data_IF_592066052818
#
_entry.id   IF_592066052818
#
_cell.length_a   1.000
_cell.length_b   1.000
_cell.length_c   1.000
_cell.angle_alpha   90.00
_cell.angle_beta   90.00
_cell.angle_gamma   90.00
#
_symmetry.space_group_name_H-M   'P 1'
#
loop_
_entity.id
_entity.type
_entity.pdbx_description
1 polymer ?
#
# COMPACT_ATOMS: atom_id res chain seq x y z
N UNK A 1 -6.87 2.94 20.90
CA UNK A 1 -5.52 3.95 21.36
C UNK A 1 -5.23 3.54 22.77
N UNK A 2 -4.58 2.39 23.11
CA UNK A 2 -3.89 2.10 24.56
C UNK A 2 -3.02 3.23 25.30
N UNK A 3 -3.44 4.02 25.98
CA UNK A 3 -1.82 4.68 26.43
C UNK A 3 -1.25 3.90 27.23
N UNK A 4 0.31 4.72 27.36
CA UNK A 4 1.79 3.56 28.04
C UNK A 4 1.27 4.11 29.72
N UNK A 5 -0.01 4.32 30.26
CA UNK A 5 -0.20 4.96 31.97
C UNK A 5 -0.52 3.48 32.81
N UNK A 6 0.74 2.39 32.55
CA UNK A 6 1.14 2.14 33.58
C UNK A 6 -0.32 0.88 33.90
N UNK A 7 -1.45 0.82 33.18
CA UNK A 7 -2.39 0.08 33.49
C UNK A 7 -2.51 -1.15 32.58
N UNK A 8 -3.13 -2.26 33.71
CA UNK A 8 -2.59 -3.45 32.44
C UNK A 8 -1.68 -4.00 32.29
N UNK A 9 -0.70 -3.74 33.05
CA UNK A 9 1.14 -4.45 32.46
C UNK A 9 1.55 -3.59 31.69
N UNK A 10 1.06 -2.42 31.09
CA UNK A 10 1.80 -1.92 30.40
C UNK A 10 2.54 -0.78 31.16
N UNK A 11 3.69 0.02 30.11
CA UNK A 11 4.78 0.87 30.92
C UNK A 11 3.97 1.62 31.24
N UNK A 12 4.37 2.67 32.66
CA UNK A 12 3.93 3.80 32.88
C UNK A 12 5.15 5.04 32.66
N UNK A 13 4.79 5.81 31.56
CA UNK A 13 5.05 6.94 31.10
C UNK A 13 4.56 7.55 30.30
N UNK A 14 3.32 7.44 29.75
CA UNK A 14 2.42 8.22 29.36
C UNK A 14 2.50 9.80 30.11
N UNK A 15 3.23 10.57 31.08
CA UNK A 15 2.69 11.10 31.86
C UNK A 15 4.65 12.04 31.50
N UNK A 16 4.91 11.36 31.26
CA UNK A 16 6.78 11.91 30.89
C UNK A 16 6.48 12.41 29.13
N UNK A 17 5.25 11.81 28.26
CA UNK A 17 4.96 12.52 27.13
C UNK A 17 4.25 13.35 27.16
N UNK A 18 4.18 14.45 28.31
CA UNK A 18 2.79 15.40 28.48
C UNK A 18 1.36 14.98 28.83
N UNK A 19 0.97 13.55 29.25
CA UNK A 19 -0.32 13.12 29.62
C UNK A 19 -1.07 13.45 28.54
N UNK A 20 -2.67 13.62 28.97
CA UNK A 20 -3.63 13.61 28.85
C UNK A 20 -3.64 14.98 28.05
N UNK A 21 -2.85 15.99 28.50
CA UNK A 21 -3.05 17.15 27.92
C UNK A 21 -3.98 18.24 27.42
N UNK A 22 -4.02 19.02 27.08
CA UNK A 22 -5.36 19.80 26.75
C UNK A 22 -6.36 19.24 25.42
N UNK A 23 -5.31 18.76 24.81
CA UNK A 23 -6.40 17.99 23.10
C UNK A 23 -6.25 16.48 24.01
N UNK A 24 -6.47 15.71 25.30
CA UNK A 24 -7.07 14.21 25.75
C UNK A 24 -5.26 13.57 24.85
N UNK A 25 -4.43 13.72 24.01
CA UNK A 25 -3.68 12.98 23.25
C UNK A 25 -2.53 13.41 23.37
N UNK A 26 -1.96 14.39 24.40
CA UNK A 26 -0.88 15.07 24.30
C UNK A 26 0.26 14.04 24.33
N UNK A 27 -0.10 13.46 25.14
CA UNK A 27 0.97 11.67 24.76
C UNK A 27 1.83 11.62 23.57
N UNK A 28 0.88 11.55 22.46
CA UNK A 28 0.87 10.70 21.34
C UNK A 28 1.25 12.27 20.50
N UNK A 29 0.75 13.56 20.55
CA UNK A 29 1.63 14.71 20.05
C UNK A 29 2.79 14.65 20.21
N UNK A 30 3.27 14.92 21.60
CA UNK A 30 4.66 14.97 21.50
C UNK A 30 5.65 13.78 21.20
N UNK A 31 5.05 12.44 21.36
CA UNK A 31 5.84 11.26 20.58
C UNK A 31 6.34 11.62 19.22
N UNK A 32 5.15 11.72 18.86
CA UNK A 32 5.96 12.63 16.94
C UNK A 32 6.21 13.87 16.61
N UNK A 33 5.70 14.84 18.17
CA UNK A 33 7.54 15.78 17.70
C UNK A 33 8.40 15.44 17.84
N UNK A 34 8.79 14.87 19.16
CA UNK A 34 10.11 14.47 19.33
C UNK A 34 10.30 13.40 17.67
N UNK A 35 9.96 12.58 17.54
CA UNK A 35 9.91 12.04 15.94
C UNK A 35 10.46 12.49 15.32
N UNK A 36 9.56 13.67 14.64
CA UNK A 36 10.02 15.01 13.72
C UNK A 36 11.41 15.37 14.32
N UNK A 37 11.71 15.54 15.16
CA UNK A 37 12.98 16.20 15.38
C UNK A 37 14.25 15.85 15.52
N UNK A 38 13.65 13.93 15.50
CA UNK A 38 14.82 13.37 15.48
C UNK A 38 15.47 12.42 14.24
N UNK A 39 14.69 12.16 13.18
CA UNK A 39 14.36 11.51 12.33
C UNK A 39 14.47 12.29 11.05
N UNK A 40 15.01 11.90 10.12
CA UNK A 40 15.54 12.45 8.66
C UNK A 40 13.71 12.83 8.19
N UNK A 41 13.82 14.19 7.53
CA UNK A 41 12.44 14.72 7.08
C UNK A 41 11.95 13.88 5.86
N UNK A 42 12.88 13.06 5.13
CA UNK A 42 12.19 11.75 3.92
C UNK A 42 11.58 10.57 5.11
N UNK A 43 11.43 10.82 6.64
CA UNK A 43 11.28 9.15 7.31
C UNK A 43 10.01 9.35 7.63
N UNK A 44 9.02 8.89 6.97
CA UNK A 44 7.56 8.73 7.17
C UNK A 44 6.52 7.88 8.60
N UNK A 45 6.46 9.06 9.30
CA UNK A 45 6.01 8.82 10.30
C UNK A 45 4.46 8.38 10.25
N UNK A 46 4.24 6.63 11.34
CA UNK A 46 2.71 6.57 11.21
C UNK A 46 2.54 5.86 12.81
N UNK A 47 1.26 6.35 12.67
CA UNK A 47 0.21 6.01 13.60
C UNK A 47 -0.02 4.14 13.05
N UNK A 48 -0.04 3.33 14.39
CA UNK A 48 -0.69 2.39 14.10
C UNK A 48 -1.43 1.47 15.35
N UNK A 49 -2.72 0.60 14.85
CA UNK A 49 -3.51 0.27 16.24
C UNK A 49 -4.06 -0.67 15.47
N UNK A 50 -4.75 -1.18 16.61
CA UNK A 50 -5.74 -2.08 16.09
C UNK A 50 -7.16 -2.03 16.43
N UNK A 51 -8.24 -3.09 15.45
CA UNK A 51 -9.88 -2.92 16.32
C UNK A 51 -10.15 -1.22 15.61
N UNK A 52 -9.32 -0.86 14.72
CA UNK A 52 -10.41 0.33 13.87
C UNK A 52 -10.98 0.21 12.93
N UNK A 53 -10.86 -0.57 12.09
CA UNK A 53 -11.77 -0.69 10.82
C UNK A 53 -12.94 -1.93 11.51
N UNK A 54 -12.96 -2.44 12.27
CA UNK A 54 -14.08 -3.29 12.53
C UNK A 54 -15.31 -2.25 13.25
N UNK A 55 -15.22 -1.30 14.03
CA UNK A 55 -15.89 -0.47 15.10
C UNK A 55 -15.57 0.96 14.36
N UNK A 56 -17.15 1.54 13.70
CA UNK A 56 -17.50 2.97 13.98
C UNK A 56 -16.98 4.37 14.37
N UNK A 57 -17.22 3.41 15.94
CA UNK A 57 -17.02 4.09 17.66
C UNK A 57 -14.88 4.49 17.36
N UNK A 58 -14.79 3.09 17.09
CA UNK A 58 -12.88 3.07 17.17
C UNK A 58 -12.16 4.34 16.18
N UNK A 59 -13.13 3.56 15.00
CA UNK A 59 -12.68 4.38 13.74
C UNK A 59 -12.71 5.82 14.25
N UNK A 60 -13.75 6.15 14.60
CA UNK A 60 -14.25 7.79 15.09
C UNK A 60 -13.31 8.35 15.78
N UNK A 61 -12.85 7.25 17.00
CA UNK A 61 -11.90 7.95 17.78
C UNK A 61 -10.50 8.10 17.40
N UNK A 62 -9.68 7.09 16.68
CA UNK A 62 -8.75 7.11 15.71
C UNK A 62 -8.75 8.67 14.70
N UNK A 63 -9.48 9.02 14.10
CA UNK A 63 -9.44 9.96 13.36
C UNK A 63 -9.36 11.24 14.29
N UNK A 64 -10.27 11.57 15.22
CA UNK A 64 -9.67 12.57 16.73
C UNK A 64 -7.92 12.85 16.72
N UNK A 65 -7.27 11.55 16.98
CA UNK A 65 -6.17 11.32 17.24
C UNK A 65 -5.03 12.29 15.69
N UNK A 66 -5.94 11.28 14.74
CA UNK A 66 -5.10 11.46 13.34
C UNK A 66 -5.28 13.26 12.68
N UNK A 67 -6.10 14.00 13.29
CA UNK A 67 -6.75 14.96 12.87
C UNK A 67 -5.60 16.06 13.54
N UNK A 68 -5.57 16.01 15.39
CA UNK A 68 -4.58 16.45 16.02
C UNK A 68 -3.43 16.71 15.02
N UNK A 69 -2.50 15.14 15.04
CA UNK A 69 -1.31 15.18 14.01
C UNK A 69 -1.14 16.14 13.32
N UNK A 70 -2.43 15.78 12.32
CA UNK A 70 -2.51 16.67 10.86
C UNK A 70 -2.08 18.23 10.88
N UNK A 71 -2.96 18.08 11.71
CA UNK A 71 -2.76 20.15 12.32
C UNK A 71 -1.24 20.41 12.81
N UNK A 72 -0.45 19.65 12.74
CA UNK A 72 1.06 19.90 13.32
C UNK A 72 1.86 19.08 12.28
N UNK A 73 1.22 18.93 10.98
CA UNK A 73 1.64 17.93 9.76
C UNK A 73 2.56 16.56 10.73
N UNK A 74 2.29 15.98 11.42
CA UNK A 74 3.13 15.45 12.34
C UNK A 74 2.81 13.72 11.77
N UNK A 75 1.99 13.54 11.00
CA UNK A 75 1.96 11.97 10.54
C UNK A 75 2.01 11.69 8.82
N UNK A 76 2.28 10.65 8.76
CA UNK A 76 2.51 10.71 6.97
C UNK A 76 1.62 9.58 6.35
N UNK A 77 0.93 8.51 7.37
CA UNK A 77 0.60 7.54 6.68
C UNK A 77 -0.32 6.65 8.38
N UNK A 78 -1.31 6.05 7.66
CA UNK A 78 -2.39 5.42 9.09
C UNK A 78 -2.13 3.93 8.80
N UNK A 79 -1.81 3.44 9.89
CA UNK A 79 -1.81 2.26 10.03
C UNK A 79 -2.70 1.67 10.73
N UNK A 80 -2.98 0.30 10.11
CA UNK A 80 -4.42 -0.06 10.78
C UNK A 80 -3.60 -1.70 11.14
N UNK A 81 -3.53 -2.36 12.08
CA UNK A 81 -3.01 -3.92 11.96
C UNK A 81 -3.84 -5.26 11.45
N UNK A 82 -5.32 -4.96 11.19
CA UNK A 82 -5.99 -6.53 10.49
C UNK A 82 -5.81 -7.50 11.01
N UNK A 83 -5.50 -7.95 12.46
CA UNK A 83 -5.69 -9.09 12.80
C UNK A 83 -6.73 -9.44 12.86
N UNK A 84 -6.71 -11.30 12.41
CA UNK A 84 -7.84 -12.02 12.63
C UNK A 84 -8.97 -11.40 13.22
N UNK A 85 -8.76 -11.08 15.08
CA UNK A 85 -10.12 -10.70 15.67
C UNK A 85 -10.28 -9.84 15.46
N UNK A 86 -9.63 -9.03 14.67
CA UNK A 86 -10.52 -7.76 13.93
C UNK A 86 -11.22 -7.84 13.02
N UNK A 87 -10.41 -8.76 11.97
CA UNK A 87 -11.24 -8.95 10.73
C UNK A 87 -12.58 -9.64 10.80
N UNK A 88 -13.26 -10.08 12.01
CA UNK A 88 -14.65 -10.53 11.96
C UNK A 88 -15.64 -9.36 11.71
N UNK A 89 -15.87 -8.46 11.64
CA UNK A 89 -16.94 -7.29 10.85
C UNK A 89 -16.77 -7.74 9.51
N UNK A 90 -18.34 -7.23 8.89
CA UNK A 90 -18.79 -7.35 7.47
C UNK A 90 -17.68 -6.50 6.46
N UNK A 91 -17.39 -7.52 5.65
CA UNK A 91 -16.47 -6.31 4.23
C UNK A 91 -17.33 -5.00 4.28
N UNK A 92 -18.68 -4.31 4.14
CA UNK A 92 -19.02 -3.45 4.09
C UNK A 92 -18.63 -2.58 5.28
N UNK A 93 -18.65 -2.78 6.49
CA UNK A 93 -18.51 -1.85 7.84
C UNK A 93 -16.59 -2.30 7.60
N UNK A 94 -16.08 -2.72 7.44
CA UNK A 94 -14.26 -2.67 7.09
C UNK A 94 -14.13 -1.53 5.94
N UNK A 95 -15.00 -1.59 4.57
CA UNK A 95 -14.95 -0.49 3.78
C UNK A 95 -15.12 0.71 3.73
N UNK A 96 -16.60 0.74 4.99
CA UNK A 96 -16.89 2.37 5.42
C UNK A 96 -15.96 2.89 6.13
N UNK A 97 -15.42 2.62 7.05
CA UNK A 97 -14.32 2.76 7.81
C UNK A 97 -12.98 3.12 7.19
N UNK A 98 -12.56 1.76 5.96
CA UNK A 98 -11.55 2.49 5.34
C UNK A 98 -11.58 3.77 4.85
N UNK A 99 -13.02 3.84 4.34
CA UNK A 99 -13.53 5.04 3.41
C UNK A 99 -13.38 6.96 4.37
N UNK A 100 -13.58 6.34 5.78
CA UNK A 100 -13.46 7.30 6.84
C UNK A 100 -11.66 7.33 6.60
N UNK A 101 -11.12 6.83 6.39
CA UNK A 101 -9.44 6.66 6.92
C UNK A 101 -9.02 7.54 6.05
N UNK A 102 -9.48 7.41 4.54
CA UNK A 102 -8.95 7.48 3.15
C UNK A 102 -9.39 8.84 3.58
N UNK A 103 -10.28 9.41 3.68
CA UNK A 103 -10.83 10.97 3.59
C UNK A 103 -9.93 12.32 4.25
N UNK A 104 -9.14 11.74 4.59
CA UNK A 104 -8.33 12.42 5.47
C UNK A 104 -6.61 12.88 4.84
N UNK A 105 -7.03 11.98 3.62
CA UNK A 105 -5.83 11.81 2.37
C UNK A 105 -4.60 11.42 2.75
N UNK A 106 -4.51 10.96 3.76
CA UNK A 106 -3.55 10.00 4.01
C UNK A 106 -3.72 8.87 3.79
N UNK A 107 -2.45 7.77 3.24
CA UNK A 107 -2.49 6.81 2.52
C UNK A 107 -2.29 5.72 4.06
N UNK A 108 -3.24 5.13 3.81
CA UNK A 108 -3.37 3.45 5.01
C UNK A 108 -2.43 2.39 4.56
N UNK A 109 -1.67 1.68 5.21
CA UNK A 109 -1.07 0.42 5.41
C UNK A 109 -1.77 -0.43 6.25
N UNK A 110 -2.21 -1.65 5.90
CA UNK A 110 -2.53 -3.00 6.66
C UNK A 110 -1.04 -4.00 7.12
N UNK A 111 -0.84 -3.12 8.80
CA UNK A 111 0.45 -3.75 9.08
C UNK A 111 0.61 -5.04 9.10
N UNK A 112 -0.28 -5.67 9.93
CA UNK A 112 0.24 -6.80 10.56
C UNK A 112 -0.77 -7.59 9.90
N UNK A 113 -1.14 -8.05 8.96
CA UNK A 113 -2.50 -8.88 8.52
C UNK A 113 -2.34 -10.49 8.66
N UNK A 114 -3.22 -11.22 9.87
CA UNK A 114 -3.07 -12.57 9.38
C UNK A 114 -4.61 -13.10 9.80
N UNK A 115 -4.76 -14.22 9.52
CA UNK A 115 -6.45 -14.72 9.48
C UNK A 115 -6.02 -16.36 9.58
N UNK A 116 -6.70 -16.38 11.06
CA UNK A 116 -6.54 -17.82 11.43
C UNK A 116 -7.48 -18.80 10.57
N UNK A 117 -7.08 -19.33 10.74
CA UNK A 117 -7.37 -21.01 9.84
C UNK A 117 -7.17 -22.44 10.69
N UNK A 118 -8.59 -22.75 11.62
CA UNK A 118 -8.95 -23.71 12.41
C UNK A 118 -8.80 -25.22 11.13
N UNK A 119 -9.54 -24.74 9.98
CA UNK A 119 -9.02 -25.70 8.36
C UNK A 119 -8.77 -24.97 7.42
N UNK A 120 -7.95 -25.92 6.55
CA UNK A 120 -7.71 -24.79 5.16
C UNK A 120 -8.99 -23.90 4.79
N UNK A 121 -10.21 -25.09 4.90
CA UNK A 121 -11.67 -24.16 4.39
C UNK A 121 -11.36 -22.88 5.14
N UNK A 122 -11.90 -23.41 5.93
CA UNK A 122 -12.36 -21.54 6.82
C UNK A 122 -11.12 -20.67 6.32
N UNK A 123 -9.65 -21.12 6.68
CA UNK A 123 -8.45 -20.22 6.53
C UNK A 123 -9.01 -19.23 4.61
N UNK A 124 -9.23 -20.46 3.86
CA UNK A 124 -9.62 -20.07 2.51
C UNK A 124 -10.72 -18.92 2.40
N UNK A 125 -12.28 -19.45 2.52
CA UNK A 125 -13.00 -18.62 2.44
C UNK A 125 -12.65 -17.22 3.22
N UNK A 126 -11.87 -16.94 4.33
CA UNK A 126 -11.34 -15.57 5.32
C UNK A 126 -10.23 -15.09 4.36
N UNK A 127 -9.45 -15.59 3.78
CA UNK A 127 -9.14 -15.01 3.01
C UNK A 127 -9.51 -14.66 1.58
N UNK A 128 -10.52 -14.77 0.75
CA UNK A 128 -11.33 -14.35 0.00
C UNK A 128 -12.35 -13.87 0.35
N UNK A 129 -13.13 -13.25 1.18
CA UNK A 129 -13.48 -12.28 1.72
C UNK A 129 -12.86 -10.94 2.61
N UNK A 130 -11.36 -11.21 3.17
CA UNK A 130 -11.18 -10.06 4.39
C UNK A 130 -9.63 -9.62 2.96
N UNK A 131 -9.11 -10.07 2.16
CA UNK A 131 -7.96 -9.83 1.45
C UNK A 131 -8.40 -8.86 0.34
N UNK A 132 -9.47 -9.03 -0.81
CA UNK A 132 -9.90 -7.83 -1.45
C UNK A 132 -10.70 -6.89 -0.81
N UNK A 133 -11.23 -7.19 -0.03
CA UNK A 133 -11.83 -5.97 0.74
C UNK A 133 -11.01 -5.27 1.30
N UNK A 134 -9.84 -5.14 1.70
CA UNK A 134 -8.78 -4.42 1.82
C UNK A 134 -7.51 -4.16 0.98
N UNK A 135 -7.23 -4.73 -0.36
CA UNK A 135 -6.49 -4.69 -0.98
C UNK A 135 -7.18 -3.65 -2.24
N UNK A 136 -8.30 -4.08 -2.56
CA UNK A 136 -9.01 -3.41 -3.81
C UNK A 136 -9.17 -2.27 -2.81
N UNK A 137 -9.17 -1.67 -2.08
CA UNK A 137 -9.44 -0.17 -1.65
C UNK A 137 -8.12 1.23 -1.91
N UNK A 138 -8.99 2.28 -2.48
CA UNK A 138 -8.10 3.05 -3.14
C UNK A 138 -7.24 3.49 -2.19
N UNK A 139 -7.73 3.90 -0.84
CA UNK A 139 -6.72 4.48 0.64
C UNK A 139 -5.91 3.47 0.85
N UNK A 140 -5.76 2.28 0.65
CA UNK A 140 -5.04 0.94 0.93
C UNK A 140 -3.35 1.10 -0.13
N UNK A 141 -2.38 1.23 0.51
CA UNK A 141 -1.28 1.59 -0.37
C UNK A 141 -0.55 -0.18 -0.27
N UNK A 142 -0.44 -0.40 0.70
CA UNK A 142 0.13 -2.01 1.36
C UNK A 142 -0.20 -2.53 2.48
N UNK A 143 -0.06 -3.84 2.15
CA UNK A 143 -0.38 -5.11 3.29
C UNK A 143 0.53 -6.04 3.60
N UNK A 144 0.97 -5.97 4.76
CA UNK A 144 2.03 -6.59 5.34
C UNK A 144 1.63 -7.72 6.10
N UNK A 145 2.11 -8.77 6.08
CA UNK A 145 1.64 -10.01 6.76
C UNK A 145 2.45 -10.34 7.99
N UNK A 146 1.80 -10.85 9.54
CA UNK A 146 2.14 -10.63 10.57
C UNK A 146 2.63 -11.90 10.66
N UNK A 147 3.66 -12.30 9.68
CA UNK A 147 4.58 -13.87 9.64
C UNK A 147 3.34 -14.61 8.57
N UNK A 148 4.15 -15.71 8.05
CA UNK A 148 3.69 -16.79 7.19
C UNK A 148 4.04 -18.24 7.42
N UNK A 149 4.53 -18.43 7.78
CA UNK A 149 5.25 -19.77 8.46
C UNK A 149 4.58 -20.04 9.97
N UNK A 150 5.49 -21.33 10.53
CA UNK A 150 4.70 -21.83 11.71
C UNK A 150 5.51 -21.04 12.40
N UNK A 151 5.30 -20.77 14.07
CA UNK A 151 6.35 -19.84 14.54
C UNK A 151 5.82 -18.14 14.87
N UNK A 152 4.74 -18.13 13.69
CA UNK A 152 4.31 -16.84 14.04
C UNK A 152 3.16 -16.47 14.90
N UNK A 153 3.28 -15.54 15.72
CA UNK A 153 1.77 -15.05 16.90
C UNK A 153 0.90 -15.82 16.61
N UNK A 154 0.27 -15.99 15.74
CA UNK A 154 -0.89 -16.49 15.50
C UNK A 154 -0.68 -18.11 14.94
N UNK A 155 0.43 -18.85 15.39
CA UNK A 155 0.85 -20.16 15.18
C UNK A 155 -0.74 -20.82 15.70
N UNK A 156 -1.02 -21.41 16.80
CA UNK A 156 -1.70 -21.91 17.57
C UNK A 156 -3.08 -21.61 16.71
N UNK A 157 -3.83 -20.90 16.62
CA UNK A 157 -4.81 -20.74 15.47
C UNK A 157 -4.98 -20.83 13.95
N UNK A 158 -3.80 -21.40 13.63
CA UNK A 158 -3.68 -21.85 12.48
C UNK A 158 -2.98 -20.95 11.59
N UNK A 159 -2.90 -19.68 11.51
CA UNK A 159 -2.80 -18.78 10.53
C UNK A 159 -1.67 -18.40 9.48
N UNK A 160 -0.69 -19.35 9.95
CA UNK A 160 0.16 -19.72 8.99
C UNK A 160 -0.39 -20.15 7.61
N UNK A 161 0.94 -19.81 6.49
CA UNK A 161 0.25 -19.82 4.98
C UNK A 161 1.33 -21.36 4.56
N UNK A 162 1.72 -21.48 5.48
CA UNK A 162 2.74 -22.57 4.78
C UNK A 162 3.10 -23.86 6.15
N UNK A 163 2.60 -24.89 5.22
CA UNK A 163 2.63 -26.22 6.41
C UNK A 163 4.02 -26.33 6.95
N UNK A 164 4.20 -27.37 7.90
CA UNK A 164 5.72 -27.72 8.68
C UNK A 164 6.42 -28.26 7.75
N UNK A 165 5.78 -29.39 6.65
CA UNK A 165 6.82 -29.71 5.61
C UNK A 165 6.96 -28.92 4.43
N UNK A 166 6.49 -27.83 4.43
CA UNK A 166 6.98 -26.44 3.44
C UNK A 166 5.57 -26.82 2.35
N UNK A 167 4.67 -27.63 2.28
CA UNK A 167 3.46 -27.72 1.02
C UNK A 167 2.56 -26.21 2.08
N UNK A 168 2.60 -25.35 0.58
CA UNK A 168 1.63 -24.58 0.76
C UNK A 168 -0.20 -25.15 1.74
N UNK A 169 -0.83 -24.24 2.05
CA UNK A 169 -2.19 -24.16 2.19
C UNK A 169 -3.10 -23.52 0.87
N UNK A 170 -4.37 -24.23 1.07
CA UNK A 170 -4.89 -23.15 -0.35
C UNK A 170 -5.36 -21.80 -0.05
N UNK A 171 -5.00 -20.99 1.65
CA UNK A 171 -5.36 -20.02 1.03
C UNK A 171 -4.24 -18.97 0.55
N UNK A 172 -2.62 -19.86 0.73
CA UNK A 172 -1.37 -19.27 -0.33
C UNK A 172 -1.69 -19.44 -1.43
N UNK A 173 -1.96 -20.64 -2.15
CA UNK A 173 -2.14 -20.71 -3.06
C UNK A 173 -3.18 -19.80 -3.80
N UNK A 174 -4.06 -19.44 -3.35
CA UNK A 174 -5.63 -18.90 -3.98
C UNK A 174 -4.77 -17.34 -3.30
N UNK A 175 -3.98 -17.34 -2.64
CA UNK A 175 -4.04 -15.29 -2.52
C UNK A 175 -2.64 -15.34 -3.85
N UNK A 176 -1.71 -15.82 -4.00
CA UNK A 176 -0.84 -16.13 -5.43
C UNK A 176 -2.14 -15.34 -6.65
N UNK A 177 -2.29 -16.61 -6.83
CA UNK A 177 -3.78 -16.59 -8.01
C UNK A 177 -4.47 -15.28 -8.11
N UNK A 178 -4.91 -14.88 -7.08
CA UNK A 178 -5.87 -13.46 -6.85
C UNK A 178 -5.03 -12.31 -7.32
N UNK A 179 -3.93 -12.33 -6.95
CA UNK A 179 -3.02 -11.55 -7.33
C UNK A 179 -2.42 -11.44 -8.71
N UNK A 180 -1.92 -12.45 -8.80
CA UNK A 180 -1.67 -12.51 -10.63
C UNK A 180 -2.63 -12.59 -11.72
N UNK A 181 -4.52 -13.25 -10.69
CA UNK A 181 -5.40 -12.54 -11.81
C UNK A 181 -5.68 -10.84 -11.84
N UNK A 182 -5.41 -9.97 -10.94
CA UNK A 182 -5.37 -9.27 -10.59
C UNK A 182 -4.45 -7.94 -11.09
N UNK A 183 -3.38 -8.80 -11.61
CA UNK A 183 -2.46 -8.32 -13.04
C UNK A 183 -2.42 -8.74 -14.21
N UNK A 184 -3.42 -9.69 -14.29
CA UNK A 184 -4.40 -10.07 -15.80
C UNK A 184 -5.62 -9.33 -15.63
N UNK A 185 -6.18 -9.13 -15.15
CA UNK A 185 -7.80 -7.74 -14.83
C UNK A 185 -7.21 -6.41 -15.17
N UNK A 186 -6.18 -6.17 -14.81
CA UNK A 186 -5.86 -4.76 -14.52
C UNK A 186 -4.97 -4.80 -16.23
N UNK A 187 -4.83 -5.74 -16.72
CA UNK A 187 -4.37 -6.21 -18.23
C UNK A 187 -5.69 -6.40 -19.16
N UNK A 188 -6.67 -6.15 -18.58
CA UNK A 188 -7.85 -6.38 -19.51
C UNK A 188 -8.87 -4.82 -19.66
N UNK A 189 -8.57 -4.82 -18.25
CA UNK A 189 -9.36 -2.78 -18.77
C UNK A 189 -8.68 -2.10 -19.53
N UNK A 190 -9.69 -2.36 -20.78
CA UNK A 190 -9.12 -1.42 -21.52
C UNK A 190 -9.76 0.13 -21.21
N UNK A 191 -8.74 0.91 -20.60
CA UNK A 191 -9.29 1.89 -20.50
C UNK A 191 -9.65 3.26 -21.40
N UNK A 192 -10.38 3.02 -21.96
CA UNK A 192 -11.14 4.16 -22.55
C UNK A 192 -11.23 5.33 -21.80
N UNK A 193 -9.79 6.07 -22.02
CA UNK A 193 -9.84 7.40 -21.06
C UNK A 193 -10.69 7.92 -21.45
N UNK A 194 -11.00 9.10 -20.41
CA UNK A 194 -12.48 9.71 -20.87
C UNK A 194 -11.13 11.04 -21.79
N UNK A 195 -12.23 11.36 -22.64
CA UNK A 195 -11.73 11.99 -23.86
C UNK A 195 -11.32 13.34 -23.39
N UNK A 196 -9.81 13.66 -23.00
CA UNK A 196 -9.57 15.28 -22.24
C UNK A 196 -8.35 14.95 -21.06
N UNK A 197 -8.12 14.02 -20.71
CA UNK A 197 -7.13 14.14 -19.43
C UNK A 197 -5.68 13.65 -19.71
N UNK A 198 -4.91 13.70 -19.45
CA UNK A 198 -3.19 13.16 -19.65
C UNK A 198 -3.14 11.91 -18.41
N UNK A 199 -3.04 10.82 -19.28
CA UNK A 199 -2.75 9.28 -18.89
C UNK A 199 -1.39 8.73 -18.97
N UNK A 200 -1.18 7.64 -18.09
CA UNK A 200 0.26 6.97 -18.16
C UNK A 200 -0.75 5.56 -17.65
N UNK A 201 -0.81 4.60 -18.89
CA UNK A 201 -1.29 3.11 -18.36
C UNK A 201 -0.45 2.40 -17.90
N UNK A 202 -1.17 1.38 -16.92
CA UNK A 202 0.47 0.46 -16.61
C UNK A 202 0.78 0.03 -17.59
N UNK A 203 1.90 -0.52 -17.77
CA UNK A 203 2.94 -1.56 -19.00
C UNK A 203 2.08 -2.78 -19.30
N UNK A 204 2.35 -3.39 -20.32
CA UNK A 204 1.47 -4.35 -20.40
C UNK A 204 2.90 -5.45 -21.74
N UNK A 205 3.07 -6.33 -21.26
CA UNK A 205 2.97 -7.58 -19.97
C UNK A 205 3.06 -6.43 -18.77
N UNK A 206 2.98 -6.79 -17.32
CA UNK A 206 3.51 -6.89 -16.32
C UNK A 206 2.87 -7.30 -15.17
N UNK A 207 3.92 -8.93 -14.68
CA UNK A 207 5.39 -8.68 -14.88
C UNK A 207 5.68 -9.07 -16.58
N UNK A 208 7.00 -8.67 -16.78
CA UNK A 208 7.36 -8.43 -18.54
C UNK A 208 8.63 -9.65 -18.09
N UNK A 209 9.37 -10.00 -19.53
CA UNK A 209 9.83 -10.63 -20.00
C UNK A 209 10.55 -10.85 -21.53
N UNK A 210 11.56 -9.80 -21.57
CA UNK A 210 12.24 -8.59 -21.02
C UNK A 210 11.51 -7.32 -21.49
N UNK A 211 10.32 -7.63 -22.76
CA UNK A 211 9.99 -7.13 -23.67
C UNK A 211 8.34 -6.37 -22.69
N UNK A 212 8.08 -5.20 -22.68
CA UNK A 212 7.06 -4.57 -22.06
C UNK A 212 6.56 -3.30 -23.04
N UNK A 213 4.94 -2.94 -23.23
CA UNK A 213 4.81 -1.54 -23.86
C UNK A 213 3.93 -0.77 -22.62
N UNK A 214 4.73 0.27 -23.01
CA UNK A 214 3.73 1.49 -22.26
C UNK A 214 2.61 2.35 -23.02
N UNK A 215 1.71 2.69 -22.55
CA UNK A 215 0.20 3.12 -23.42
C UNK A 215 0.30 4.55 -22.14
N UNK A 216 0.08 5.69 -23.00
CA UNK A 216 -0.09 7.32 -22.42
C UNK A 216 -0.78 8.04 -23.64
N UNK A 217 -1.78 8.92 -22.74
CA UNK A 217 -2.79 9.50 -23.41
C UNK A 217 -2.15 11.11 -23.34
N UNK A 218 -2.26 12.07 -24.45
CA UNK A 218 -2.12 13.73 -24.38
C UNK A 218 -3.13 14.09 -24.88
N UNK A 219 -3.94 15.08 -24.00
CA UNK A 219 -5.00 16.05 -24.29
C UNK A 219 -4.68 16.58 -25.03
N UNK A 220 -3.75 17.75 -25.04
CA UNK A 220 -3.57 18.74 -25.33
C UNK A 220 -2.05 18.78 -25.85
N UNK A 221 -1.73 19.78 -27.12
CA UNK A 221 0.00 19.51 -27.29
C UNK A 221 1.08 19.96 -26.28
N UNK A 222 1.92 18.78 -26.06
CA UNK A 222 2.64 19.22 -24.67
C UNK A 222 4.55 18.52 -25.37
N UNK A 223 5.41 18.68 -24.22
CA UNK A 223 6.47 17.63 -24.72
C UNK A 223 6.43 16.59 -23.71
N UNK A 224 6.79 15.79 -24.17
CA UNK A 224 6.68 14.55 -22.87
C UNK A 224 8.00 13.76 -23.12
N UNK A 225 8.43 13.13 -21.64
CA UNK A 225 9.40 12.36 -21.86
C UNK A 225 9.38 11.23 -20.91
N UNK A 226 9.76 9.70 -20.80
CA UNK A 226 9.63 8.48 -20.48
C UNK A 226 10.84 8.15 -19.41
N UNK A 227 10.42 8.13 -18.42
CA UNK A 227 11.71 7.68 -17.72
C UNK A 227 11.53 6.52 -16.98
N UNK A 228 12.13 5.41 -16.81
CA UNK A 228 12.85 4.08 -15.92
C UNK A 228 13.34 4.14 -14.77
N UNK A 229 13.46 3.78 -13.36
CA UNK A 229 14.40 4.02 -12.37
C UNK A 229 14.08 2.85 -12.00
N UNK A 230 15.14 2.53 -10.81
CA UNK A 230 14.60 1.25 -9.81
C UNK A 230 14.74 1.88 -8.76
N UNK A 231 14.35 0.93 -8.03
CA UNK A 231 14.10 0.93 -6.12
C UNK A 231 14.91 2.33 -5.32
N UNK A 232 15.96 2.18 -6.21
CA UNK A 232 17.18 2.98 -5.59
C UNK A 232 17.09 4.50 -5.70
N UNK A 233 16.14 4.39 -6.83
CA UNK A 233 15.59 5.84 -7.44
C UNK A 233 16.84 6.26 -8.26
N UNK A 234 17.70 5.61 -8.64
CA UNK A 234 18.65 5.54 -10.30
C UNK A 234 17.99 5.15 -11.32
N UNK A 235 18.22 6.29 -12.13
CA UNK A 235 17.69 6.47 -13.86
C UNK A 235 18.57 5.03 -14.14
N UNK A 236 17.74 4.34 -14.78
CA UNK A 236 17.95 3.23 -15.80
C UNK A 236 17.92 3.36 -17.16
N UNK A 237 16.78 4.09 -17.48
CA UNK A 237 16.57 4.19 -19.00
C UNK A 237 15.82 5.84 -19.21
N UNK A 238 15.90 6.54 -20.55
CA UNK A 238 14.57 6.92 -20.53
C UNK A 238 14.55 7.32 -22.32
N UNK A 239 13.57 7.50 -22.85
CA UNK A 239 12.86 7.99 -24.06
C UNK A 239 13.62 9.27 -23.74
N UNK A 240 13.83 9.74 -25.49
CA UNK A 240 13.92 11.00 -26.50
C UNK A 240 12.91 12.19 -26.15
N UNK A 241 13.06 13.34 -25.24
CA UNK A 241 12.10 14.05 -24.91
C UNK A 241 11.43 14.70 -26.48
N UNK A 242 10.60 14.38 -26.56
CA UNK A 242 9.68 14.84 -27.74
C UNK A 242 8.43 15.60 -27.50
N UNK A 243 8.01 16.26 -28.99
CA UNK A 243 6.52 16.90 -28.79
C UNK A 243 6.09 16.07 -29.24
N UNK A 244 4.89 15.58 -28.65
CA UNK A 244 3.26 15.24 -28.76
C UNK A 244 2.40 16.14 -29.30
N UNK A 245 1.86 15.51 -29.80
CA UNK A 245 0.22 16.21 -30.19
C UNK A 245 -0.75 15.47 -29.62
N UNK A 246 -2.27 16.33 -29.05
CA UNK A 246 -3.38 15.10 -28.97
C UNK A 246 -3.69 14.04 -29.24
N UNK A 247 -3.63 12.90 -28.74
CA UNK A 247 -3.86 11.35 -29.15
C UNK A 247 -3.43 10.52 -28.06
N UNK A 248 -3.70 9.23 -28.36
CA UNK A 248 -3.17 8.00 -27.76
C UNK A 248 -1.51 7.78 -28.51
N UNK A 249 -0.66 7.00 -27.46
CA UNK A 249 0.66 6.81 -27.80
C UNK A 249 0.93 5.43 -27.29
N UNK A 250 2.23 4.81 -27.81
CA UNK A 250 2.38 3.68 -27.16
C UNK A 250 4.11 4.06 -27.16
N UNK A 251 4.84 3.28 -26.49
CA UNK A 251 6.38 2.81 -26.66
C UNK A 251 7.30 1.42 -26.10
N UNK A 252 7.78 0.99 -26.40
CA UNK A 252 7.71 -0.47 -26.64
C UNK A 252 9.37 -0.23 -25.71
N UNK A 253 9.63 -0.88 -24.13
CA UNK A 253 10.44 -0.89 -24.07
C UNK A 253 11.10 -2.48 -23.78
N UNK A 254 12.24 -2.82 -23.90
CA UNK A 254 12.85 -3.87 -24.06
C UNK A 254 13.82 -4.62 -22.41
N UNK A 255 13.50 -4.04 -21.55
CA UNK A 255 14.14 -4.72 -20.38
C UNK A 255 16.02 -4.00 -20.33
N UNK A 256 16.27 -3.16 -21.21
CA UNK A 256 17.90 -2.29 -21.35
C UNK A 256 17.79 -1.10 -20.87
N UNK A 257 18.92 -0.87 -20.17
CA UNK A 257 19.66 0.63 -19.98
C UNK A 257 19.58 1.29 -21.24
N UNK A 258 19.77 2.54 -20.17
CA UNK A 258 20.55 3.48 -21.56
C UNK A 258 22.12 3.12 -22.41
N UNK A 259 22.35 2.43 -21.85
CA UNK A 259 23.71 1.60 -22.35
C UNK A 259 23.42 0.38 -23.50
N UNK A 260 22.09 0.26 -23.69
CA UNK A 260 21.78 -1.24 -24.51
C UNK A 260 21.85 -2.05 -23.75
N UNK A 261 22.44 -2.26 -22.60
CA UNK A 261 22.76 -3.47 -21.15
C UNK A 261 21.65 -3.88 -20.77
N UNK A 262 21.46 -5.41 -20.79
CA UNK A 262 20.61 -6.17 -19.95
C UNK A 262 20.18 -5.65 -18.22
N UNK A 263 19.10 -5.23 -18.11
CA UNK A 263 18.76 -4.78 -16.76
C UNK A 263 18.36 -6.04 -15.86
N UNK A 264 18.48 -6.23 -14.58
CA UNK A 264 18.09 -7.76 -13.64
C UNK A 264 16.76 -7.66 -13.62
N UNK A 265 16.22 -8.81 -13.03
CA UNK A 265 14.89 -8.89 -12.32
C UNK A 265 14.57 -8.19 -11.43
N UNK A 266 13.29 -7.83 -11.07
CA UNK A 266 13.26 -6.51 -10.13
C UNK A 266 11.54 -5.37 -10.04
N UNK A 267 11.67 -4.81 -9.64
CA UNK A 267 10.78 -3.89 -9.26
C UNK A 267 11.52 -2.54 -10.09
N UNK A 268 10.90 -1.84 -10.93
CA UNK A 268 11.17 -0.81 -11.65
C UNK A 268 9.95 0.68 -11.62
N UNK A 269 10.23 1.77 -11.53
CA UNK A 269 9.35 2.90 -11.48
C UNK A 269 9.19 3.51 -12.67
N UNK A 270 7.92 3.29 -13.83
CA UNK A 270 7.70 3.91 -14.99
C UNK A 270 7.41 4.93 -14.41
N UNK A 271 7.81 6.60 -15.04
CA UNK A 271 7.59 7.87 -14.72
C UNK A 271 7.83 8.27 -16.38
N UNK A 272 6.14 9.01 -16.07
CA UNK A 272 5.99 9.97 -17.26
C UNK A 272 6.06 11.44 -16.87
N UNK A 273 7.06 12.25 -17.95
CA UNK A 273 6.56 13.85 -17.46
C UNK A 273 6.69 14.71 -18.13
N UNK A 274 6.08 15.60 -18.25
CA UNK A 274 5.50 16.70 -18.99
C UNK A 274 5.47 18.07 -18.07
N UNK A 275 5.22 19.51 -18.59
CA UNK A 275 5.52 20.76 -17.66
C UNK A 275 4.42 20.86 -16.83
N UNK A 276 3.12 19.91 -17.07
CA UNK A 276 2.15 20.54 -16.30
C UNK A 276 1.18 18.68 -15.80
N UNK A 277 1.75 17.52 -15.93
CA UNK A 277 1.60 16.41 -15.12
C UNK A 277 2.93 15.28 -15.33
N UNK A 278 2.99 15.04 -14.24
CA UNK A 278 3.84 13.85 -13.81
C UNK A 278 3.22 12.83 -12.66
N UNK A 279 3.36 11.44 -13.51
CA UNK A 279 2.65 10.08 -12.98
C UNK A 279 3.74 9.19 -13.32
N UNK A 280 3.78 8.33 -12.01
CA UNK A 280 4.58 6.92 -12.34
C UNK A 280 3.42 5.51 -12.04
N UNK A 281 3.67 4.86 -12.39
CA UNK A 281 3.57 3.14 -12.38
C UNK A 281 4.53 2.16 -12.61
N UNK A 282 4.20 1.56 -11.53
CA UNK A 282 5.14 0.36 -10.73
C UNK A 282 5.63 -0.66 -11.96
N UNK A 283 6.30 -1.27 -12.33
CA UNK A 283 6.49 -2.02 -13.04
C UNK A 283 7.45 -3.81 -12.20
N UNK A 284 7.39 -4.62 -12.93
CA UNK A 284 7.80 -6.03 -12.60
C UNK A 284 8.84 -6.77 -13.34
N UNK A 285 10.09 -6.73 -14.13
CA UNK A 285 10.83 -7.61 -14.90
C UNK A 285 10.78 -9.33 -14.11
N UNK A 286 10.69 -9.87 -14.87
CA UNK A 286 11.25 -11.20 -14.55
C UNK A 286 11.70 -12.06 -15.59
N UNK A 287 12.82 -12.16 -15.29
CA UNK A 287 13.90 -12.65 -16.22
C UNK A 287 14.22 -14.14 -16.05
#
# INVERSE_FOLDING_TARGET
HNPPDGTSGRANYKAALGGDGDSGWDWVLNAFRMAREIFPAETRLMLNDYSIINSSSSTSTYLQIIELLQAENLIDIIGEQGHAFTTTATTTTMRTNLNALAATGLPIQITELDIDGTSDAVQLQSYQRIFPALYEHPGVEGITLWGWRRGLWRDEQGAYLINQDGTERPALEWLRNYLDTLNIVVAVEDFQSLPGEFSLSQNYPNPFNPTTTIAFTIPEPTTVQILIYDLSGREVWHSVKSNYSTGNYTLTWNGVNQAGASVVSGIYLLHMITPQYSVSRKMVLMK
#
